data_IF_145851286796
#
_entry.id   IF_145851286796
#
_cell.length_a   1.000
_cell.length_b   1.000
_cell.length_c   1.000
_cell.angle_alpha   90.00
_cell.angle_beta   90.00
_cell.angle_gamma   90.00
#
_symmetry.space_group_name_H-M   'P 1'
#
loop_
_entity.id
_entity.type
_entity.pdbx_description
1 polymer ?
#
# COMPACT_ATOMS: atom_id res chain seq x y z
N UNK A 1 -27.95 1.21 11.16
CA UNK A 1 -26.97 2.35 10.48
C UNK A 1 -25.92 1.85 9.71
N UNK A 2 -25.57 2.73 8.84
CA UNK A 2 -24.62 2.26 7.87
C UNK A 2 -23.55 3.24 8.27
N UNK A 3 -22.19 2.23 8.79
CA UNK A 3 -20.80 3.12 9.02
C UNK A 3 -20.33 3.60 7.77
N UNK A 4 -20.05 4.73 8.04
CA UNK A 4 -19.47 5.78 7.17
C UNK A 4 -18.16 5.10 6.25
N UNK A 5 -17.79 4.43 5.57
CA UNK A 5 -16.25 4.49 5.42
C UNK A 5 -15.68 5.55 5.42
N UNK A 6 -14.56 5.06 6.38
CA UNK A 6 -12.64 5.92 6.39
C UNK A 6 -13.14 5.91 4.70
N UNK A 7 -11.98 7.29 4.49
CA UNK A 7 -11.46 8.04 3.45
C UNK A 7 -10.31 6.51 2.73
N UNK A 8 -9.90 6.17 4.09
CA UNK A 8 -8.63 5.29 3.49
C UNK A 8 -9.08 3.82 2.90
N UNK A 9 -10.48 3.18 3.24
CA UNK A 9 -11.23 2.10 2.79
C UNK A 9 -12.07 2.59 1.71
N UNK A 10 -12.58 3.64 1.46
CA UNK A 10 -12.96 4.23 0.05
C UNK A 10 -11.93 4.02 -1.01
N UNK A 11 -10.64 4.51 -0.95
CA UNK A 11 -9.76 4.29 -1.76
C UNK A 11 -9.30 3.08 -2.25
N UNK A 12 -8.94 2.15 -1.18
CA UNK A 12 -8.58 0.72 -1.40
C UNK A 12 -9.77 -0.03 -2.40
N UNK A 13 -11.02 0.43 -1.76
CA UNK A 13 -12.02 -0.53 -2.16
C UNK A 13 -12.65 0.01 -3.99
N UNK A 14 -12.23 1.36 -4.21
CA UNK A 14 -12.27 1.90 -5.44
C UNK A 14 -10.89 1.33 -6.52
N UNK A 15 -9.94 1.32 -5.95
CA UNK A 15 -8.63 0.51 -6.16
C UNK A 15 -8.65 -1.03 -6.98
N UNK A 16 -9.41 -1.67 -5.88
CA UNK A 16 -9.76 -3.02 -6.02
C UNK A 16 -10.70 -3.36 -7.42
N UNK A 17 -11.47 -2.27 -7.14
CA UNK A 17 -12.92 -2.19 -8.25
C UNK A 17 -12.37 -1.98 -9.30
N UNK A 18 -11.83 -1.09 -9.60
CA UNK A 18 -10.76 -0.76 -10.85
C UNK A 18 -9.98 -1.83 -11.97
N UNK A 19 -9.35 -2.78 -10.80
CA UNK A 19 -9.30 -3.80 -10.89
C UNK A 19 -9.74 -4.81 -11.31
N UNK A 20 -11.00 -5.19 -10.38
CA UNK A 20 -11.86 -6.48 -10.86
C UNK A 20 -12.59 -5.62 -12.56
N UNK A 21 -12.82 -4.97 -12.37
CA UNK A 21 -14.01 -4.22 -14.03
C UNK A 21 -12.49 -4.15 -14.74
N UNK A 22 -11.49 -4.65 -14.49
CA UNK A 22 -9.85 -4.62 -16.08
C UNK A 22 -9.98 -5.84 -16.15
N UNK A 23 -10.06 -6.95 -15.06
CA UNK A 23 -9.57 -8.17 -15.14
C UNK A 23 -11.41 -8.97 -15.80
N UNK A 24 -12.34 -8.04 -16.07
CA UNK A 24 -13.73 -8.33 -16.76
C UNK A 24 -13.60 -7.81 -18.12
N UNK A 25 -12.82 -7.29 -18.82
CA UNK A 25 -12.49 -6.25 -19.70
C UNK A 25 -13.46 -5.29 -19.95
N UNK A 26 -14.04 -4.99 -18.44
CA UNK A 26 -14.61 -3.57 -18.84
C UNK A 26 -13.68 -2.03 -18.47
N UNK A 27 -13.07 -2.11 -19.44
CA UNK A 27 -11.75 -1.17 -19.78
C UNK A 27 -12.45 0.60 -19.38
N UNK A 28 -13.68 0.65 -19.56
CA UNK A 28 -13.96 1.95 -19.52
C UNK A 28 -14.63 2.21 -18.49
N UNK A 29 -15.66 1.23 -17.60
CA UNK A 29 -15.40 1.21 -16.67
C UNK A 29 -14.48 1.63 -15.29
N UNK A 30 -13.57 0.56 -15.45
CA UNK A 30 -12.04 0.57 -15.22
C UNK A 30 -11.01 1.97 -15.20
N UNK A 31 -11.35 2.23 -16.14
CA UNK A 31 -11.06 3.92 -16.23
C UNK A 31 -11.80 5.09 -15.54
N UNK A 32 -12.77 5.32 -15.73
CA UNK A 32 -13.88 5.54 -14.52
C UNK A 32 -13.35 5.98 -13.29
N UNK A 33 -13.48 4.74 -13.03
CA UNK A 33 -13.14 4.23 -11.15
C UNK A 33 -11.98 4.78 -10.90
N UNK A 34 -10.41 4.33 -11.95
CA UNK A 34 -9.58 5.14 -11.86
C UNK A 34 -9.53 6.58 -11.73
N UNK A 35 -10.61 6.91 -12.43
CA UNK A 35 -10.00 9.09 -12.45
C UNK A 35 -11.10 9.31 -11.24
N UNK A 36 -12.49 8.01 -10.82
CA UNK A 36 -12.41 8.69 -9.50
C UNK A 36 -11.83 8.57 -7.92
N UNK A 37 -11.34 7.15 -8.14
CA UNK A 37 -9.78 7.03 -7.10
C UNK A 37 -8.86 8.34 -7.15
N UNK A 38 -8.42 8.72 -8.31
CA UNK A 38 -7.28 9.79 -8.68
C UNK A 38 -8.06 11.15 -7.78
N UNK A 39 -9.16 11.47 -8.11
CA UNK A 39 -9.37 12.64 -8.06
C UNK A 39 -9.91 12.80 -6.23
N UNK A 40 -10.55 11.65 -5.05
CA UNK A 40 -10.22 11.48 -4.41
C UNK A 40 -9.42 11.77 -3.62
N UNK A 41 -7.82 11.91 -4.26
CA UNK A 41 -6.69 12.00 -3.44
C UNK A 41 -6.52 13.08 -3.84
N UNK A 42 -6.98 14.03 -4.85
CA UNK A 42 -6.37 15.46 -5.78
C UNK A 42 -6.78 16.28 -4.32
N UNK A 43 -7.77 15.67 -3.75
CA UNK A 43 -8.49 17.47 -2.63
C UNK A 43 -7.79 16.96 -1.18
N UNK A 44 -6.77 16.57 -1.11
CA UNK A 44 -5.97 16.51 0.13
C UNK A 44 -6.14 15.24 1.03
N UNK A 45 -5.55 14.27 1.11
CA UNK A 45 -5.10 12.72 1.98
C UNK A 45 -5.15 13.98 3.30
N UNK A 46 -5.80 13.91 4.05
CA UNK A 46 -4.76 14.23 5.27
C UNK A 46 -5.22 12.99 6.10
N UNK A 47 -3.65 12.67 6.40
CA UNK A 47 -3.45 11.47 7.14
C UNK A 47 -4.43 11.30 8.18
N UNK A 48 -5.52 10.40 8.26
CA UNK A 48 -6.19 9.68 9.01
C UNK A 48 -5.62 8.70 9.33
N UNK A 49 -4.45 8.71 10.25
CA UNK A 49 -3.94 8.16 10.75
C UNK A 49 -5.22 7.66 12.17
N UNK A 50 -5.65 6.37 12.21
CA UNK A 50 -6.33 5.90 14.07
C UNK A 50 -4.61 5.75 14.15
N UNK A 51 -4.24 6.67 15.16
CA UNK A 51 -2.90 6.42 16.35
C UNK A 51 -4.32 5.17 16.91
N UNK A 52 -3.82 4.21 17.17
CA UNK A 52 -4.81 3.46 17.77
C UNK A 52 -4.52 3.88 19.24
N UNK A 53 -6.02 4.70 19.97
CA UNK A 53 -6.32 4.73 20.68
C UNK A 53 -6.36 3.40 21.69
N UNK A 54 -4.89 2.75 22.59
CA UNK A 54 -5.19 1.65 23.46
C UNK A 54 -6.73 2.01 24.79
N UNK A 55 -7.70 1.78 23.49
CA UNK A 55 -8.88 2.35 24.79
C UNK A 55 -9.98 2.05 24.06
N UNK A 56 -10.71 1.69 23.17
CA UNK A 56 -12.02 1.61 23.49
C UNK A 56 -12.36 0.13 22.64
N UNK A 57 -13.11 -0.86 23.23
CA UNK A 57 -13.12 -2.07 23.12
C UNK A 57 -14.69 -2.38 22.60
N UNK A 58 -14.93 -2.38 21.27
CA UNK A 58 -16.19 -3.40 20.64
C UNK A 58 -15.29 -4.14 19.65
N UNK A 59 -14.94 -5.19 20.09
CA UNK A 59 -13.90 -6.26 19.15
C UNK A 59 -15.58 -6.68 18.28
N UNK A 60 -16.37 -5.62 17.34
CA UNK A 60 -16.55 -6.76 16.27
C UNK A 60 -15.34 -7.61 15.62
N UNK A 61 -15.06 -8.78 15.55
CA UNK A 61 -13.99 -9.41 15.15
C UNK A 61 -14.24 -9.17 13.58
N UNK A 62 -12.79 -8.50 13.20
CA UNK A 62 -12.08 -7.97 12.27
C UNK A 62 -12.72 -9.05 11.24
N UNK A 63 -13.33 -8.44 9.52
CA UNK A 63 -13.77 -9.50 9.01
C UNK A 63 -12.57 -9.85 8.63
N UNK A 64 -12.19 -11.13 7.82
CA UNK A 64 -11.17 -12.01 6.85
C UNK A 64 -11.12 -10.70 6.16
N UNK A 65 -11.62 -10.24 5.59
CA UNK A 65 -11.44 -9.06 4.03
C UNK A 65 -10.88 -8.15 4.89
N UNK A 66 -11.16 -7.43 6.27
CA UNK A 66 -10.35 -6.54 6.81
C UNK A 66 -8.94 -7.10 7.05
N UNK A 67 -8.98 -7.88 7.58
CA UNK A 67 -7.68 -8.59 8.18
C UNK A 67 -6.67 -8.45 6.64
N UNK A 68 -7.07 -9.32 5.75
CA UNK A 68 -6.42 -9.11 4.59
C UNK A 68 -5.80 -7.63 3.87
N UNK A 69 -6.59 -6.92 3.91
CA UNK A 69 -7.09 -5.42 3.57
C UNK A 69 -6.15 -4.39 4.00
N UNK A 70 -5.73 -5.02 5.42
CA UNK A 70 -4.71 -4.34 6.55
C UNK A 70 -3.12 -4.79 6.33
N UNK A 71 -2.91 -6.31 6.08
CA UNK A 71 -1.82 -6.61 5.89
C UNK A 71 -1.66 -6.24 4.52
N UNK A 72 -2.15 -6.25 3.58
CA UNK A 72 -1.46 -5.39 2.03
C UNK A 72 -1.46 -3.77 2.27
N UNK A 73 -2.17 -3.72 2.79
CA UNK A 73 -1.70 -1.79 3.25
C UNK A 73 -0.67 -1.69 4.20
N UNK A 74 -0.37 -2.37 4.91
CA UNK A 74 0.97 -2.44 5.90
C UNK A 74 2.79 -3.19 4.98
N UNK A 75 2.11 -3.84 3.91
CA UNK A 75 3.31 -3.99 2.33
C UNK A 75 3.36 -2.76 1.68
N UNK A 76 2.35 -2.19 1.25
CA UNK A 76 2.17 -1.33 0.18
C UNK A 76 0.99 -0.66 0.39
N UNK A 77 0.93 0.80 0.20
CA UNK A 77 -0.28 1.63 -0.29
C UNK A 77 -0.28 2.16 -1.23
N UNK A 78 -1.01 2.14 -2.43
CA UNK A 78 -1.78 3.01 -3.43
C UNK A 78 -1.77 4.64 -2.55
N UNK A 79 -0.85 5.61 -3.31
CA UNK A 79 -1.18 7.48 -2.52
C UNK A 79 -1.49 7.81 -3.61
N UNK A 80 -0.78 7.90 -5.17
CA UNK A 80 -1.41 7.90 -6.21
C UNK A 80 -1.27 7.32 -7.37
N UNK A 81 -1.83 8.13 -8.59
CA UNK A 81 -1.55 7.12 -9.86
C UNK A 81 -0.22 6.93 -10.21
N UNK A 82 1.03 7.78 -9.87
CA UNK A 82 2.38 7.54 -10.08
C UNK A 82 2.85 7.51 -8.59
N UNK A 83 2.83 7.22 -7.44
CA UNK A 83 3.34 7.27 -5.63
C UNK A 83 2.79 5.97 -4.95
N UNK A 84 3.68 4.72 -4.65
CA UNK A 84 3.33 4.15 -3.87
C UNK A 84 3.97 3.71 -2.91
N UNK A 85 3.63 3.77 -1.19
CA UNK A 85 4.47 3.91 -0.35
C UNK A 85 4.47 2.17 0.18
N UNK A 86 5.62 1.56 0.59
CA UNK A 86 6.16 0.60 1.03
C UNK A 86 5.86 0.95 2.81
N UNK A 87 5.54 -0.07 3.36
CA UNK A 87 5.75 -0.44 4.73
C UNK A 87 4.95 1.08 5.63
N UNK A 88 3.52 1.42 4.98
CA UNK A 88 3.36 2.87 5.41
C UNK A 88 2.47 3.05 6.51
N UNK A 89 2.51 2.01 6.92
CA UNK A 89 2.45 1.50 8.49
C UNK A 89 3.50 1.67 9.65
N UNK A 90 5.24 1.64 9.16
CA UNK A 90 5.64 0.88 9.35
C UNK A 90 6.17 -0.57 9.08
N UNK A 91 7.28 -1.03 9.76
CA UNK A 91 7.71 -2.52 10.44
C UNK A 91 7.11 -3.21 11.13
N UNK A 92 6.49 -4.36 11.19
CA UNK A 92 5.91 -4.67 12.53
C UNK A 92 7.30 -4.87 13.55
N UNK A 93 7.47 -5.02 14.52
CA UNK A 93 8.39 -5.84 15.25
C UNK A 93 9.01 -7.21 14.98
N UNK A 94 7.78 -8.23 14.87
CA UNK A 94 7.71 -9.04 14.46
C UNK A 94 8.62 -9.69 13.07
N UNK A 95 8.22 -8.67 12.01
CA UNK A 95 9.10 -8.90 10.85
C UNK A 95 11.05 -8.46 10.90
N UNK A 96 11.54 -7.90 11.81
CA UNK A 96 12.72 -7.27 12.49
C UNK A 96 13.24 -8.88 12.33
N UNK A 97 14.43 -8.55 11.24
CA UNK A 97 15.57 -9.81 11.22
C UNK A 97 14.69 -10.99 10.53
N UNK A 98 13.42 -10.57 9.89
CA UNK A 98 13.25 -12.11 9.23
C UNK A 98 13.31 -11.91 7.90
N UNK A 99 13.73 -12.62 6.92
CA UNK A 99 13.19 -12.41 5.64
C UNK A 99 12.43 -12.53 5.37
N UNK A 100 12.02 -12.02 3.79
CA UNK A 100 10.36 -12.63 3.87
C UNK A 100 10.41 -11.71 2.59
N UNK A 101 8.71 -12.56 1.53
CA UNK A 101 8.67 -11.97 0.29
C UNK A 101 7.17 -11.72 0.08
N UNK A 102 7.02 -10.59 -0.61
CA UNK A 102 4.99 -10.74 -0.96
C UNK A 102 5.24 -10.74 -2.33
N UNK A 103 4.04 -11.11 -3.01
CA UNK A 103 4.27 -11.23 -4.66
C UNK A 103 3.01 -10.37 -4.92
N UNK A 104 2.71 -10.00 -6.31
CA UNK A 104 1.35 -9.36 -6.37
C UNK A 104 0.19 -8.75 -5.66
N UNK A 105 1.79 -8.11 -4.51
CA UNK A 105 0.54 -6.96 -4.03
C UNK A 105 0.50 -5.86 -4.80
N UNK A 106 -1.22 -5.16 -4.45
CA UNK A 106 -2.31 -4.24 -4.96
C UNK A 106 -1.24 -2.70 -4.83
N UNK A 107 -0.53 -1.99 -5.49
CA UNK A 107 0.46 -0.68 -5.89
C UNK A 107 -0.21 0.46 -6.01
N UNK A 108 -1.59 0.04 -7.16
CA UNK A 108 -2.40 1.06 -7.45
C UNK A 108 -3.63 0.14 -8.47
N UNK A 109 -4.43 1.27 -9.24
CA UNK A 109 -5.34 0.24 -9.91
C UNK A 109 -4.63 0.03 -11.25
N UNK A 110 -3.48 0.19 -11.33
CA UNK A 110 -2.48 -0.27 -12.60
C UNK A 110 -1.57 -0.87 -12.52
N UNK A 111 -0.98 -1.16 -11.04
CA UNK A 111 0.40 -1.62 -10.85
C UNK A 111 -0.04 -2.53 -9.76
N UNK A 112 0.73 -3.68 -10.10
CA UNK A 112 1.46 -4.26 -8.78
C UNK A 112 2.41 -4.54 -8.37
N UNK A 113 3.23 -4.75 -7.00
CA UNK A 113 4.57 -5.13 -7.03
C UNK A 113 4.77 -6.19 -5.79
N UNK A 114 5.39 -7.20 -6.40
CA UNK A 114 6.55 -7.81 -5.63
C UNK A 114 8.14 -7.38 -5.07
N UNK A 115 7.78 -7.40 -3.86
CA UNK A 115 8.81 -7.29 -2.96
C UNK A 115 9.63 -8.33 -1.99
N UNK A 116 11.25 -8.32 -2.03
CA UNK A 116 11.57 -9.12 -1.04
C UNK A 116 12.30 -8.36 -0.35
N UNK A 117 12.29 -8.79 1.00
CA UNK A 117 13.55 -8.43 2.09
C UNK A 117 14.66 -9.30 2.71
N UNK A 118 15.52 -8.59 2.82
CA UNK A 118 17.09 -9.25 3.45
C UNK A 118 17.53 -8.24 4.33
N UNK A 119 17.81 -8.98 5.77
CA UNK A 119 18.12 -8.16 6.80
C UNK A 119 19.70 -7.71 6.51
N UNK A 120 20.19 -6.55 6.87
CA UNK A 120 21.70 -6.73 6.52
C UNK A 120 22.01 -5.89 8.02
N UNK A 121 22.03 -6.69 9.29
CA UNK A 121 22.04 -6.28 10.57
C UNK A 121 20.93 -5.25 10.91
N UNK A 122 20.55 -3.70 11.62
CA UNK A 122 19.60 -3.16 11.61
C UNK A 122 19.28 -2.63 10.23
N UNK A 123 19.69 -2.65 9.29
CA UNK A 123 18.63 -2.17 8.09
C UNK A 123 18.51 -3.20 7.00
N UNK A 124 17.83 -3.36 6.10
CA UNK A 124 16.85 -4.17 5.46
C UNK A 124 16.83 -3.70 4.18
N UNK A 125 17.41 -4.87 3.16
CA UNK A 125 17.78 -4.57 1.77
C UNK A 125 16.69 -4.88 1.27
N UNK A 126 15.85 -3.55 0.35
CA UNK A 126 14.51 -4.15 -0.31
C UNK A 126 14.57 -4.39 -1.51
N UNK A 127 14.43 -5.59 -2.30
CA UNK A 127 14.19 -5.68 -4.00
C UNK A 127 13.02 -5.66 -4.41
N UNK A 128 12.31 -4.95 -5.52
CA UNK A 128 11.31 -4.68 -6.09
C UNK A 128 11.17 -4.95 -7.30
N UNK A 129 9.71 -5.59 -7.60
CA UNK A 129 9.42 -5.66 -8.90
C UNK A 129 7.90 -5.02 -9.30
N UNK A 130 7.72 -4.02 -10.43
CA UNK A 130 6.60 -3.72 -10.16
C UNK A 130 6.32 -4.25 -11.92
N UNK A 131 4.89 -4.19 -11.75
CA UNK A 131 4.35 -4.69 -13.34
C UNK A 131 3.22 -3.71 -13.40
N UNK A 132 3.06 -3.08 -14.57
CA UNK A 132 1.90 -1.80 -14.92
C UNK A 132 3.19 -1.09 -15.67
N UNK A 133 1.88 0.20 -16.00
CA UNK A 133 2.58 1.51 -16.81
C UNK A 133 3.98 1.31 -16.14
N UNK A 134 5.19 2.61 -16.60
CA UNK A 134 6.35 3.26 -16.79
C UNK A 134 5.78 4.24 -15.49
N UNK A 135 6.56 4.95 -14.70
CA UNK A 135 6.16 6.17 -14.07
C UNK A 135 5.56 5.81 -12.44
N UNK A 136 5.83 4.56 -12.24
CA UNK A 136 5.29 4.58 -10.43
C UNK A 136 6.46 4.98 -9.81
N UNK A 137 6.24 6.24 -8.94
CA UNK A 137 7.50 6.07 -7.56
C UNK A 137 7.29 5.06 -6.88
N UNK A 138 7.92 4.15 -5.96
CA UNK A 138 8.21 3.82 -4.47
C UNK A 138 8.74 5.16 -3.34
N UNK A 139 8.10 5.27 -2.43
CA UNK A 139 8.68 5.80 -1.37
C UNK A 139 8.31 4.91 -0.24
N UNK A 140 9.10 5.11 1.29
CA UNK A 140 8.67 4.07 2.19
C UNK A 140 9.21 5.09 3.70
N UNK A 141 8.43 6.00 3.74
CA UNK A 141 8.85 7.33 4.67
C UNK A 141 8.50 7.13 6.20
N UNK A 142 7.64 6.28 6.49
CA UNK A 142 7.65 5.29 7.76
C UNK A 142 8.75 5.01 8.07
N UNK A 143 9.77 4.55 7.31
CA UNK A 143 11.01 3.35 7.64
C UNK A 143 12.55 4.45 7.47
N UNK A 144 12.15 4.87 6.34
CA UNK A 144 13.40 5.69 5.55
C UNK A 144 13.26 6.99 4.67
N UNK A 145 12.95 8.00 5.37
CA UNK A 145 12.25 9.54 4.59
C UNK A 145 12.91 9.64 3.30
N UNK A 146 14.31 8.96 3.64
CA UNK A 146 14.93 9.62 2.02
C UNK A 146 15.24 8.78 0.90
N UNK A 147 14.21 7.54 1.39
CA UNK A 147 14.52 6.15 0.03
C UNK A 147 13.04 6.15 -0.84
N UNK A 148 13.68 6.47 -2.20
CA UNK A 148 13.26 7.23 -3.53
C UNK A 148 13.36 5.70 -4.60
N UNK A 149 12.41 4.81 -5.22
CA UNK A 149 13.20 4.53 -6.62
C UNK A 149 11.60 4.67 -7.81
N UNK A 150 12.44 4.87 -8.82
CA UNK A 150 11.33 5.22 -9.87
C UNK A 150 11.63 4.11 -10.95
N UNK A 151 12.54 3.27 -10.87
CA UNK A 151 12.65 2.05 -11.97
C UNK A 151 11.72 0.96 -11.38
N UNK A 152 11.55 0.27 -12.22
CA UNK A 152 10.39 -0.70 -12.23
C UNK A 152 10.70 -2.12 -11.69
N UNK A 153 11.89 -2.20 -11.08
CA UNK A 153 13.07 -3.66 -10.74
C UNK A 153 14.51 -2.59 -10.09
N UNK A 154 14.51 -3.11 -9.07
CA UNK A 154 15.51 -2.70 -8.16
C UNK A 154 16.11 -3.24 -7.03
N UNK A 155 17.20 -3.14 -6.38
CA UNK A 155 17.49 -3.23 -4.88
C UNK A 155 17.75 -2.02 -3.79
N UNK A 156 17.40 -1.46 -3.13
CA UNK A 156 18.02 -0.80 -2.27
C UNK A 156 17.31 -0.93 -0.94
N UNK A 157 18.86 0.25 -0.03
CA UNK A 157 18.96 -0.18 1.53
C UNK A 157 18.02 0.95 2.18
N UNK A 158 16.94 0.20 2.98
CA UNK A 158 15.97 1.02 4.20
C UNK A 158 16.85 1.16 5.31
N UNK A 159 17.09 2.57 5.68
CA UNK A 159 17.17 2.82 6.97
C UNK A 159 16.51 2.86 8.57
N UNK A 160 16.31 1.30 8.76
CA UNK A 160 14.78 1.06 9.86
C UNK A 160 15.47 1.95 11.36
N UNK A 161 16.04 2.86 11.27
CA UNK A 161 15.90 3.42 12.81
C UNK A 161 15.95 2.35 13.70
N UNK A 162 16.43 2.58 15.50
CA UNK A 162 16.03 2.49 15.85
C UNK A 162 15.19 3.19 16.84
#
# INVERSE_FOLDING_TARGET
MLRTPSAKWASRALVMTARALAAADESLASSDITDAWAATFGDGYADATPRGSAGDASRDEDSPVDVVARTEDAFVRAVSMHEAELFASGLADAWRGVNFEAHGLVAGPRHTLSIAVRWHGPNAAVLWEVDGPPGLRLRAPSIDETFVANNPRGEGLLRVGV
#
